data_IF_221229975402
#
_entry.id   IF_221229975402
#
_cell.length_a   1.000
_cell.length_b   1.000
_cell.length_c   1.000
_cell.angle_alpha   90.00
_cell.angle_beta   90.00
_cell.angle_gamma   90.00
#
_symmetry.space_group_name_H-M   'P 1'
#
loop_
_entity.id
_entity.type
_entity.pdbx_description
1 polymer ?
#
# COMPACT_ATOMS: atom_id res chain seq x y z
N UNK A 1 -29.22 -3.70 -1.21
CA UNK A 1 -29.43 -4.51 -2.25
C UNK A 1 -29.68 -3.20 -3.45
N UNK A 2 -28.52 -3.01 -4.14
CA UNK A 2 -28.88 -1.86 -5.48
C UNK A 2 -29.15 -2.67 -6.07
N UNK A 3 -30.44 -2.40 -6.55
CA UNK A 3 -31.38 -2.79 -8.16
C UNK A 3 -31.52 -1.79 -9.22
N UNK A 4 -30.83 -1.70 -10.31
CA UNK A 4 -31.45 -0.46 -11.49
C UNK A 4 -30.97 -0.99 -13.06
N UNK A 5 -31.72 0.08 -13.57
CA UNK A 5 -31.30 -0.30 -15.05
C UNK A 5 -29.80 -0.17 -15.56
N UNK A 6 -29.55 -0.50 -16.66
CA UNK A 6 -28.40 -0.14 -17.45
C UNK A 6 -28.15 1.43 -17.33
N UNK A 7 -27.04 1.51 -16.94
CA UNK A 7 -26.78 3.41 -16.72
C UNK A 7 -26.79 3.70 -15.48
N UNK A 8 -27.46 3.26 -14.43
CA UNK A 8 -28.29 3.70 -12.96
C UNK A 8 -27.10 4.27 -12.40
N UNK A 9 -25.85 4.63 -12.60
CA UNK A 9 -24.81 4.78 -11.26
C UNK A 9 -24.59 3.59 -10.47
N UNK A 10 -25.11 2.54 -10.59
CA UNK A 10 -24.81 1.09 -9.48
C UNK A 10 -23.36 1.16 -9.26
N UNK A 11 -22.63 1.18 -9.74
CA UNK A 11 -20.85 0.94 -9.73
C UNK A 11 -20.69 2.38 -8.97
N UNK A 12 -20.99 3.28 -9.15
CA UNK A 12 -21.16 4.73 -8.60
C UNK A 12 -21.65 4.78 -7.00
N UNK A 13 -22.46 4.16 -6.56
CA UNK A 13 -23.35 3.88 -5.24
C UNK A 13 -22.54 2.72 -4.43
N UNK A 14 -21.79 1.46 -5.51
CA UNK A 14 -20.90 0.43 -4.92
C UNK A 14 -19.37 1.10 -4.25
N UNK A 15 -19.21 2.08 -5.38
CA UNK A 15 -17.36 2.94 -4.85
C UNK A 15 -18.30 3.94 -3.85
N UNK A 16 -18.52 4.40 -3.61
CA UNK A 16 -19.16 5.42 -2.36
C UNK A 16 -19.22 4.21 -1.13
N UNK A 17 -19.71 3.46 -1.09
CA UNK A 17 -20.19 2.64 -0.10
C UNK A 17 -18.78 2.15 0.38
N UNK A 18 -17.44 1.62 -0.89
CA UNK A 18 -16.34 1.16 -0.54
C UNK A 18 -15.82 2.47 0.35
N UNK A 19 -15.32 3.42 -0.19
CA UNK A 19 -14.98 4.50 0.32
C UNK A 19 -15.30 5.16 1.69
N UNK A 20 -16.30 5.02 1.90
CA UNK A 20 -17.24 4.72 3.18
C UNK A 20 -16.70 3.96 3.94
N UNK A 21 -16.56 2.73 3.78
CA UNK A 21 -16.03 1.88 4.70
C UNK A 21 -14.49 2.03 4.98
N UNK A 22 -13.50 2.47 3.59
CA UNK A 22 -12.66 2.47 4.19
C UNK A 22 -11.75 3.75 4.94
N UNK A 23 -13.24 5.12 4.68
CA UNK A 23 -13.06 6.52 5.61
C UNK A 23 -13.15 5.69 6.88
N UNK A 24 -13.35 4.78 7.25
CA UNK A 24 -13.67 4.71 8.61
C UNK A 24 -12.74 3.65 9.16
N UNK A 25 -11.74 3.52 8.49
CA UNK A 25 -10.58 2.06 8.95
C UNK A 25 -10.64 1.10 8.54
N UNK A 26 -11.72 0.37 7.70
CA UNK A 26 -12.00 -1.18 7.35
C UNK A 26 -11.40 -1.03 6.06
N UNK A 27 -11.44 -2.35 5.74
CA UNK A 27 -11.43 -2.85 4.31
C UNK A 27 -12.24 -3.33 3.44
N UNK A 28 -12.22 -3.19 2.41
CA UNK A 28 -13.03 -4.04 1.36
C UNK A 28 -12.71 -4.79 0.06
N UNK A 29 -13.68 -5.98 0.21
CA UNK A 29 -13.20 -6.64 -1.24
C UNK A 29 -14.79 -6.53 -1.82
N UNK A 30 -14.19 -6.27 -3.21
CA UNK A 30 -14.82 -6.20 -4.23
C UNK A 30 -15.09 -7.67 -4.92
N UNK A 31 -15.90 -8.37 -5.59
CA UNK A 31 -15.85 -9.27 -6.11
C UNK A 31 -16.97 -9.41 -7.05
N UNK A 32 -16.48 -10.24 -8.64
CA UNK A 32 -17.39 -9.93 -9.60
C UNK A 32 -17.20 -11.03 -10.49
N UNK A 33 -18.48 -11.62 -11.18
CA UNK A 33 -18.58 -12.54 -12.09
C UNK A 33 -17.71 -11.76 -13.63
N UNK A 34 -17.60 -10.62 -13.91
CA UNK A 34 -17.08 -9.30 -15.06
C UNK A 34 -15.90 -8.90 -14.39
N UNK A 35 -14.73 -9.43 -15.23
CA UNK A 35 -13.66 -8.88 -14.81
C UNK A 35 -13.21 -6.92 -15.03
N UNK A 36 -14.00 -6.89 -15.99
CA UNK A 36 -14.53 -5.42 -16.29
C UNK A 36 -15.46 -4.67 -15.60
N UNK A 37 -16.22 -5.45 -14.71
CA UNK A 37 -17.21 -4.66 -13.14
C UNK A 37 -16.27 -4.13 -12.43
N UNK A 38 -15.63 -5.18 -12.30
CA UNK A 38 -14.28 -5.03 -10.37
C UNK A 38 -13.18 -4.04 -11.69
N UNK A 39 -13.03 -3.41 -12.86
CA UNK A 39 -12.12 -2.57 -12.87
C UNK A 39 -12.83 -1.20 -12.83
N UNK A 40 -14.17 -1.31 -13.48
CA UNK A 40 -15.36 0.00 -13.57
C UNK A 40 -15.38 0.63 -11.91
N UNK A 41 -15.42 -0.33 -10.72
CA UNK A 41 -15.63 -0.17 -9.70
C UNK A 41 -14.15 0.25 -9.36
N UNK A 42 -13.28 -0.63 -9.36
CA UNK A 42 -11.94 0.19 -9.17
C UNK A 42 -11.47 1.50 -9.19
N UNK A 43 -11.75 1.72 -10.36
CA UNK A 43 -11.25 2.98 -10.99
C UNK A 43 -12.37 4.29 -10.09
N UNK A 44 -13.39 4.21 -10.48
CA UNK A 44 -14.04 4.83 -9.94
C UNK A 44 -13.68 5.42 -8.07
N UNK A 45 -13.11 4.44 -7.83
CA UNK A 45 -12.58 4.35 -5.87
C UNK A 45 -11.45 5.55 -6.45
N UNK A 46 -10.55 4.81 -6.81
CA UNK A 46 -9.32 5.80 -7.45
C UNK A 46 -9.44 7.48 -8.14
N UNK A 47 -10.23 7.47 -9.04
CA UNK A 47 -10.60 9.04 -9.09
C UNK A 47 -11.15 9.68 -8.14
N UNK A 48 -11.94 9.27 -7.28
CA UNK A 48 -12.97 9.71 -5.94
C UNK A 48 -11.93 9.82 -5.33
N UNK A 49 -11.03 9.08 -4.73
CA UNK A 49 -10.23 9.58 -3.41
C UNK A 49 -8.70 10.50 -4.28
N UNK A 50 -8.75 10.73 -5.35
CA UNK A 50 -7.63 10.95 -6.09
C UNK A 50 -6.17 10.15 -5.50
N UNK A 51 -6.39 9.02 -5.51
CA UNK A 51 -4.90 8.44 -5.16
C UNK A 51 -4.98 6.92 -6.09
N UNK A 52 -3.46 6.52 -7.09
CA UNK A 52 -3.83 5.64 -7.67
C UNK A 52 -3.03 4.80 -7.14
N UNK A 53 -3.37 3.44 -6.94
CA UNK A 53 -2.81 2.51 -6.32
C UNK A 53 -3.66 2.05 -5.14
N UNK A 54 -4.44 2.76 -4.64
CA UNK A 54 -5.84 2.63 -3.43
C UNK A 54 -6.25 1.28 -3.69
N UNK A 55 -6.88 0.82 -5.09
CA UNK A 55 -6.97 -0.56 -5.31
C UNK A 55 -6.24 -1.40 -5.76
N UNK A 56 -6.21 -2.61 -5.05
CA UNK A 56 -5.23 -3.88 -5.46
C UNK A 56 -6.40 -4.62 -6.27
N UNK A 57 -6.16 -4.95 -7.41
CA UNK A 57 -6.55 -5.97 -8.33
C UNK A 57 -5.90 -7.44 -8.25
N UNK A 58 -6.76 -8.01 -7.62
CA UNK A 58 -6.57 -9.51 -7.10
C UNK A 58 -7.39 -10.45 -8.63
N UNK A 59 -7.01 -11.78 -8.39
CA UNK A 59 -6.96 -12.77 -9.67
C UNK A 59 -6.37 -12.92 -10.59
N UNK A 60 -5.64 -11.82 -10.91
CA UNK A 60 -4.45 -11.67 -12.06
C UNK A 60 -3.22 -12.35 -11.08
N UNK A 61 -2.94 -14.00 -11.77
CA UNK A 61 -1.19 -14.83 -11.73
C UNK A 61 -0.10 -13.69 -11.69
N UNK A 62 -0.30 -12.64 -12.77
CA UNK A 62 1.14 -11.84 -12.53
C UNK A 62 0.71 -10.63 -11.54
N UNK A 63 -0.24 -10.72 -10.80
CA UNK A 63 -0.50 -9.47 -9.88
C UNK A 63 0.14 -10.43 -8.47
N UNK A 64 -0.17 -11.64 -8.63
CA UNK A 64 0.20 -12.40 -7.33
C UNK A 64 1.30 -13.00 -7.25
N UNK A 65 1.57 -13.44 -8.38
CA UNK A 65 3.42 -13.21 -8.77
C UNK A 65 4.30 -12.28 -8.50
N UNK A 66 3.36 -10.92 -8.66
CA UNK A 66 4.26 -9.57 -8.13
C UNK A 66 4.19 -9.57 -7.03
N UNK A 67 3.76 -9.84 -6.30
CA UNK A 67 3.24 -9.59 -5.30
C UNK A 67 3.88 -10.53 -4.17
N UNK A 68 3.87 -11.76 -4.52
CA UNK A 68 4.99 -12.66 -3.97
C UNK A 68 6.22 -12.67 -4.18
N UNK A 69 6.56 -11.36 -5.13
CA UNK A 69 8.12 -11.33 -4.95
C UNK A 69 8.19 -10.00 -4.37
N UNK A 70 7.46 -9.16 -4.37
CA UNK A 70 7.80 -8.03 -3.45
C UNK A 70 8.01 -8.37 -2.01
N UNK A 71 7.16 -9.62 -1.65
CA UNK A 71 7.09 -9.98 -0.16
C UNK A 71 8.48 -10.84 0.17
N UNK A 72 8.68 -11.44 -0.99
CA UNK A 72 9.88 -12.41 -0.72
C UNK A 72 11.37 -11.17 -0.99
N UNK A 73 10.97 -9.84 -1.50
CA UNK A 73 12.18 -9.04 -1.48
C UNK A 73 12.15 -8.44 0.07
N UNK A 74 11.47 -7.60 0.17
CA UNK A 74 11.04 -7.20 1.82
C UNK A 74 11.74 -7.96 2.82
N UNK A 75 10.95 -9.50 2.69
CA UNK A 75 12.08 -10.60 3.76
C UNK A 75 13.55 -10.92 3.29
N UNK A 76 13.80 -10.56 2.15
CA UNK A 76 15.24 -10.88 2.21
C UNK A 76 15.97 -9.44 2.37
N UNK A 77 15.37 -8.13 2.45
CA UNK A 77 15.82 -7.07 2.50
C UNK A 77 16.42 -7.43 4.30
N UNK A 78 15.22 -8.05 5.05
CA UNK A 78 15.52 -8.58 6.43
C UNK A 78 16.46 -9.61 6.66
N UNK A 79 16.74 -10.84 5.88
CA UNK A 79 17.62 -11.72 6.24
C UNK A 79 19.40 -10.92 5.51
N UNK A 80 19.35 -10.63 4.65
CA UNK A 80 20.28 -9.55 4.51
C UNK A 80 20.84 -8.71 5.40
N UNK A 81 20.27 -7.99 5.83
CA UNK A 81 20.72 -7.34 7.33
C UNK A 81 21.18 -8.46 7.71
N UNK A 82 22.73 -8.48 7.60
CA UNK A 82 23.82 -9.20 8.40
C UNK A 82 23.54 -8.12 9.82
N UNK A 83 23.67 -8.22 10.60
CA UNK A 83 23.83 -7.26 11.85
C UNK A 83 24.84 -6.55 11.51
N UNK A 84 24.97 -4.72 11.22
CA UNK A 84 26.06 -4.56 10.91
C UNK A 84 26.91 -5.06 11.68
N UNK A 85 28.37 -5.43 11.33
CA UNK A 85 29.44 -6.13 12.03
C UNK A 85 29.69 -5.10 12.98
N UNK A 86 29.58 -5.72 14.66
CA UNK A 86 29.68 -4.67 15.82
C UNK A 86 30.75 -3.85 15.65
N UNK A 87 32.17 -3.33 15.05
CA UNK A 87 32.76 -2.44 15.04
C UNK A 87 31.67 -1.80 13.96
N UNK A 88 31.30 -1.38 13.12
CA UNK A 88 31.11 -0.34 12.39
C UNK A 88 29.79 0.14 13.01
N UNK A 89 28.25 -0.68 13.73
CA UNK A 89 27.57 -0.29 14.51
C UNK A 89 28.34 1.05 15.60
N UNK A 90 29.13 0.79 16.14
CA UNK A 90 30.17 1.07 17.32
C UNK A 90 30.91 2.12 16.41
N UNK A 91 31.26 2.43 15.58
CA UNK A 91 32.12 3.47 15.10
C UNK A 91 30.83 4.71 14.39
N UNK A 92 30.03 4.04 13.86
CA UNK A 92 28.58 5.07 13.17
C UNK A 92 28.33 5.75 14.87
N UNK A 93 27.94 5.33 16.10
CA UNK A 93 27.34 5.87 17.36
C UNK A 93 28.51 6.15 17.69
N UNK A 94 29.98 6.84 17.73
CA UNK A 94 30.74 7.32 17.67
C UNK A 94 30.78 8.24 17.18
N UNK A 95 30.82 8.45 15.76
CA UNK A 95 30.70 9.55 14.56
C UNK A 95 29.45 10.65 15.45
N UNK A 96 27.88 10.05 15.64
CA UNK A 96 26.96 10.66 15.77
C UNK A 96 27.24 11.03 17.39
N UNK A 97 27.71 10.64 18.03
CA UNK A 97 28.14 11.37 19.53
C UNK A 97 29.01 12.47 19.35
N UNK A 98 30.22 12.82 17.89
CA UNK A 98 31.05 13.14 18.02
C UNK A 98 30.51 14.44 17.02
N UNK A 99 29.45 14.49 16.52
CA UNK A 99 28.88 15.34 15.50
C UNK A 99 28.02 15.94 16.79
N UNK A 100 27.35 15.87 17.47
CA UNK A 100 26.27 16.21 18.82
C UNK A 100 27.40 17.06 19.87
N UNK A 101 28.50 16.23 19.64
CA UNK A 101 29.66 17.63 20.52
C UNK A 101 29.96 18.68 20.09
N UNK A 102 30.12 18.37 18.32
CA UNK A 102 30.84 19.76 18.11
C UNK A 102 29.44 20.35 17.66
N UNK A 103 28.36 20.23 17.50
CA UNK A 103 27.35 21.06 17.49
C UNK A 103 26.62 21.39 18.81
N UNK A 104 26.93 21.06 19.92
CA UNK A 104 26.76 21.50 21.31
C UNK A 104 28.10 22.76 21.56
N UNK A 105 29.41 22.41 20.86
CA UNK A 105 30.24 23.38 21.32
C UNK A 105 30.25 24.80 20.28
N UNK A 106 29.57 24.99 19.39
CA UNK A 106 29.28 26.00 18.79
C UNK A 106 27.81 27.17 19.40
N UNK A 107 27.29 26.93 20.25
CA UNK A 107 26.43 27.59 21.10
C UNK A 107 26.84 28.12 22.59
#
# INVERSE_FOLDING_TARGET
MAIGPRGTGKSFTIAALAIETLSRGGSVLIASKMDHAVDVVGNKIEDTIGLEGVVTRGGRSEYLKQLKQFVDELLAGMHTATAPDRPTLTQAARELISLERDILFFF
#
